data_IF_682666545495
#
_entry.id   IF_682666545495
#
_cell.length_a   1.000
_cell.length_b   1.000
_cell.length_c   1.000
_cell.angle_alpha   90.00
_cell.angle_beta   90.00
_cell.angle_gamma   90.00
#
_symmetry.space_group_name_H-M   'P 1'
#
loop_
_entity.id
_entity.type
_entity.pdbx_description
1 polymer ?
#
# COMPACT_ATOMS: atom_id res chain seq x y z
N UNK A 1 -5.33 17.35 -2.39
CA UNK A 1 -5.05 16.52 -2.64
C UNK A 1 -6.61 15.95 -2.52
N UNK A 2 -7.42 15.16 -3.24
CA UNK A 2 -8.61 14.59 -3.16
C UNK A 2 -8.73 12.94 -2.35
N UNK A 3 -9.30 12.61 -0.92
CA UNK A 3 -9.09 11.22 -0.61
C UNK A 3 -10.63 11.14 -0.84
N UNK A 4 -10.40 9.60 -1.23
CA UNK A 4 -12.15 8.64 -1.16
C UNK A 4 -12.07 7.84 -0.07
N UNK A 5 -13.26 8.09 0.57
CA UNK A 5 -13.25 7.16 1.51
C UNK A 5 -14.20 5.80 1.13
N UNK A 6 -13.29 4.70 1.17
CA UNK A 6 -13.83 3.31 0.37
C UNK A 6 -13.55 2.68 2.24
N UNK A 7 -14.82 1.17 1.87
CA UNK A 7 -15.35 0.33 2.70
C UNK A 7 -14.40 -0.98 1.59
N UNK A 8 -13.35 -1.57 1.97
CA UNK A 8 -13.14 -3.14 1.86
C UNK A 8 -12.68 -3.63 2.42
N UNK A 9 -12.74 -4.88 2.12
CA UNK A 9 -11.93 -6.07 3.11
C UNK A 9 -10.33 -6.34 2.76
N UNK A 10 -9.96 -6.70 4.31
CA UNK A 10 -8.62 -6.90 4.10
C UNK A 10 -8.20 -8.38 4.71
N UNK A 11 -7.53 -8.58 4.50
CA UNK A 11 -6.87 -10.08 5.42
C UNK A 11 -6.15 -9.22 6.86
N UNK A 12 -7.09 -9.60 7.55
CA UNK A 12 -6.26 -9.43 9.39
C UNK A 12 -5.16 -9.32 9.31
N UNK A 13 -4.71 -11.10 9.51
CA UNK A 13 -3.05 -11.02 9.67
C UNK A 13 -2.02 -10.23 8.72
N UNK A 14 -2.41 -9.84 7.51
CA UNK A 14 -1.85 -8.73 6.90
C UNK A 14 -1.42 -7.62 7.38
N UNK A 15 -3.00 -7.12 8.00
CA UNK A 15 -2.64 -5.47 8.78
C UNK A 15 -2.09 -5.91 10.19
N UNK A 16 -2.08 -6.89 10.91
CA UNK A 16 -1.64 -7.24 12.06
C UNK A 16 -0.03 -7.13 11.64
N UNK A 17 0.14 -8.29 10.73
CA UNK A 17 1.78 -7.79 10.41
C UNK A 17 2.16 -6.22 9.94
N UNK A 18 1.02 -6.15 9.17
CA UNK A 18 1.81 -4.31 8.75
C UNK A 18 1.90 -3.08 9.85
N UNK A 19 0.93 -3.74 11.28
CA UNK A 19 0.92 -2.71 12.16
C UNK A 19 1.83 -3.23 12.90
N UNK A 20 2.94 -4.23 13.17
CA UNK A 20 3.94 -4.69 13.92
C UNK A 20 5.41 -4.16 13.99
N UNK A 21 4.94 -4.63 11.97
CA UNK A 21 6.70 -3.93 11.27
C UNK A 21 6.48 -2.61 10.81
N UNK A 22 5.36 -1.52 10.81
CA UNK A 22 5.51 0.16 10.72
C UNK A 22 4.23 0.54 11.39
N UNK A 23 5.09 0.48 12.84
CA UNK A 23 4.40 1.03 14.01
C UNK A 23 4.13 2.35 13.71
N UNK A 24 2.85 3.06 14.03
CA UNK A 24 2.67 4.67 14.06
C UNK A 24 1.73 5.02 12.63
N UNK A 25 2.03 3.93 11.32
CA UNK A 25 1.52 4.44 10.65
C UNK A 25 -0.26 3.65 10.41
N UNK A 26 -1.17 4.74 9.86
CA UNK A 26 -2.16 4.65 9.92
C UNK A 26 -2.73 3.40 9.15
N UNK A 27 -3.67 2.86 8.83
CA UNK A 27 -4.08 1.84 8.18
C UNK A 27 -4.69 2.23 6.72
N UNK A 28 -5.01 3.30 6.35
CA UNK A 28 -4.91 4.27 5.15
C UNK A 28 -3.76 4.72 4.68
N UNK A 29 -2.69 4.89 5.15
CA UNK A 29 -1.40 5.33 4.99
C UNK A 29 -0.29 3.97 4.57
N UNK A 30 -0.81 2.88 5.58
CA UNK A 30 -0.41 1.64 4.67
C UNK A 30 -0.70 1.31 3.35
N UNK A 31 -2.02 1.38 3.59
CA UNK A 31 -2.73 0.96 1.54
C UNK A 31 -1.81 1.49 0.62
N UNK A 32 -2.10 3.05 1.31
CA UNK A 32 -1.52 3.70 0.02
C UNK A 32 0.11 3.46 -0.18
N UNK A 33 0.63 3.55 0.59
CA UNK A 33 2.04 3.37 0.40
C UNK A 33 2.31 2.17 -0.04
N UNK A 34 1.69 1.00 0.30
CA UNK A 34 1.49 -0.28 -0.45
C UNK A 34 1.47 0.31 -1.78
N UNK A 35 0.44 0.64 -2.48
CA UNK A 35 -0.29 1.29 -3.89
C UNK A 35 0.78 2.24 -4.82
N UNK A 36 1.49 2.91 -4.27
CA UNK A 36 2.52 3.46 -4.31
C UNK A 36 4.23 2.83 -4.62
N UNK A 37 4.38 1.65 -4.09
CA UNK A 37 4.66 0.73 -4.09
C UNK A 37 4.87 0.07 -5.43
N UNK A 38 3.57 -0.76 -5.44
CA UNK A 38 2.84 -1.15 -6.74
C UNK A 38 3.54 -0.76 -7.67
N UNK A 39 3.16 0.74 -8.10
CA UNK A 39 3.08 0.98 -9.32
C UNK A 39 4.23 1.75 -9.59
N UNK A 40 5.49 2.06 -8.25
CA UNK A 40 6.66 2.64 -8.92
C UNK A 40 7.64 0.83 -9.26
N UNK A 41 7.37 0.00 -8.59
CA UNK A 41 7.81 -1.52 -9.00
C UNK A 41 7.22 -1.48 -10.40
N UNK A 42 6.03 -1.70 -10.80
CA UNK A 42 5.50 -2.07 -12.26
C UNK A 42 5.93 -1.21 -13.36
N UNK A 43 6.67 0.06 -13.10
CA UNK A 43 7.03 1.31 -13.82
C UNK A 43 8.44 1.26 -14.21
N UNK A 44 8.98 0.50 -12.90
CA UNK A 44 10.85 0.32 -13.02
C UNK A 44 10.82 -0.96 -14.20
N UNK A 45 9.55 -1.95 -13.97
CA UNK A 45 9.98 -3.71 -15.02
C UNK A 45 9.52 -2.89 -16.14
N UNK A 46 8.67 -2.00 -16.47
CA UNK A 46 8.65 -1.34 -18.07
C UNK A 46 9.07 -0.96 -18.49
N UNK A 47 10.56 0.05 -17.78
CA UNK A 47 11.40 0.94 -18.13
C UNK A 47 12.46 -0.35 -18.36
N UNK A 48 12.83 -1.49 -17.78
CA UNK A 48 14.02 -2.55 -17.84
C UNK A 48 13.33 -3.38 -19.41
N UNK A 49 12.24 -3.13 -19.77
CA UNK A 49 11.81 -3.76 -20.66
C UNK A 49 12.13 -2.91 -22.44
N UNK A 50 12.18 -2.08 -22.19
CA UNK A 50 12.68 -1.19 -23.34
C UNK A 50 14.25 -1.13 -23.90
#
# INVERSE_FOLDING_TARGET
>A
MQTIRTTLNLDQALIEEASERLPGLTRTAVIEEGLRALIAREAAQRLAAL
#
